data_IF_160424003817
#
_entry.id   IF_160424003817
#
_cell.length_a   1.000
_cell.length_b   1.000
_cell.length_c   1.000
_cell.angle_alpha   90.00
_cell.angle_beta   90.00
_cell.angle_gamma   90.00
#
_symmetry.space_group_name_H-M   'P 1'
#
loop_
_entity.id
_entity.type
_entity.pdbx_description
1 polymer ?
#
# COMPACT_ATOMS: atom_id res chain seq x y z
N UNK A 1 6.26 -1.54 24.28
CA UNK A 1 6.49 -3.34 24.56
C UNK A 1 7.99 -3.43 23.72
N UNK A 2 8.94 -3.64 24.64
CA UNK A 2 9.74 -3.94 24.35
C UNK A 2 9.93 -5.57 23.29
N UNK A 3 10.71 -5.17 22.21
CA UNK A 3 10.58 -6.77 21.50
C UNK A 3 12.11 -6.76 20.81
N UNK A 4 12.28 -8.04 20.83
CA UNK A 4 13.70 -8.30 20.52
C UNK A 4 13.88 -8.38 18.98
N UNK A 5 14.90 -7.46 18.45
CA UNK A 5 14.52 -7.83 16.54
C UNK A 5 14.45 -9.71 16.52
N UNK A 6 15.34 -10.04 16.81
CA UNK A 6 15.67 -11.09 16.80
C UNK A 6 14.53 -12.16 16.69
N UNK A 7 13.67 -11.77 17.43
CA UNK A 7 12.06 -12.49 17.84
C UNK A 7 11.16 -12.56 16.66
N UNK A 8 11.46 -11.25 15.88
CA UNK A 8 10.51 -10.51 15.13
C UNK A 8 11.18 -11.31 13.94
N UNK A 9 12.11 -11.47 13.35
CA UNK A 9 13.22 -11.54 12.13
C UNK A 9 12.62 -13.62 12.24
N UNK A 10 12.11 -13.76 13.08
CA UNK A 10 12.50 -15.73 13.56
C UNK A 10 10.91 -15.99 13.25
N UNK A 11 10.03 -14.88 13.35
CA UNK A 11 8.78 -15.14 13.49
C UNK A 11 8.64 -15.02 11.79
N UNK A 12 9.11 -14.18 11.15
CA UNK A 12 9.18 -14.05 9.40
C UNK A 12 9.58 -14.89 8.76
N UNK A 13 10.37 -15.96 9.22
CA UNK A 13 10.74 -16.99 8.56
C UNK A 13 9.95 -18.00 8.63
N UNK A 14 9.20 -18.17 10.06
CA UNK A 14 8.26 -19.14 10.33
C UNK A 14 7.32 -18.79 9.20
N UNK A 15 6.63 -17.54 9.38
CA UNK A 15 5.18 -16.93 7.79
C UNK A 15 5.76 -17.64 6.89
N UNK A 16 6.84 -17.30 6.33
CA UNK A 16 7.47 -17.42 5.35
C UNK A 16 7.39 -18.98 4.73
N UNK A 17 7.94 -19.80 5.51
CA UNK A 17 7.24 -21.46 5.62
C UNK A 17 6.31 -21.90 5.37
N UNK A 18 5.05 -21.38 6.39
CA UNK A 18 3.89 -21.72 6.36
C UNK A 18 3.03 -21.40 4.94
N UNK A 19 3.33 -20.10 4.52
CA UNK A 19 2.75 -19.64 3.73
C UNK A 19 3.38 -20.85 2.27
N UNK A 20 4.80 -20.76 2.38
CA UNK A 20 5.26 -22.09 1.18
C UNK A 20 4.49 -23.52 1.40
N UNK A 21 4.46 -23.65 2.95
CA UNK A 21 3.35 -24.92 3.00
C UNK A 21 1.60 -24.72 2.24
N UNK A 22 1.34 -23.74 2.48
CA UNK A 22 -0.02 -23.57 1.63
C UNK A 22 -0.20 -23.32 0.43
N UNK A 23 1.30 -22.65 -0.21
CA UNK A 23 1.34 -22.89 -1.93
C UNK A 23 1.76 -24.03 -2.89
N UNK A 24 2.30 -24.93 -1.50
CA UNK A 24 2.58 -26.40 -2.06
C UNK A 24 1.49 -27.31 -2.04
N UNK A 25 0.90 -27.32 -1.17
CA UNK A 25 -0.61 -27.91 -0.88
C UNK A 25 -1.77 -27.11 -1.42
N UNK A 26 -1.52 -26.16 -1.86
CA UNK A 26 -2.74 -25.85 -2.56
C UNK A 26 -3.83 -25.19 -1.69
N UNK A 27 -4.10 -25.00 -0.59
CA UNK A 27 -4.69 -25.02 0.62
C UNK A 27 -5.54 -23.18 -0.19
N UNK A 28 -6.64 -23.44 -0.45
CA UNK A 28 -7.12 -21.67 -1.34
C UNK A 28 -6.75 -21.10 -0.42
N UNK A 29 -8.02 -20.70 0.94
CA UNK A 29 -8.23 -19.19 1.74
C UNK A 29 -7.00 -19.40 2.35
N UNK A 30 -6.26 -20.21 2.60
CA UNK A 30 -4.71 -19.87 3.38
C UNK A 30 -3.82 -19.84 3.03
N UNK A 31 -3.66 -19.99 1.34
CA UNK A 31 -2.75 -19.82 0.42
C UNK A 31 -3.29 -18.16 -0.28
N UNK A 32 -4.46 -17.77 -0.23
CA UNK A 32 -5.04 -16.36 -0.59
C UNK A 32 -4.63 -15.70 1.11
N UNK A 33 -5.13 -15.55 2.04
CA UNK A 33 -4.39 -14.85 2.97
C UNK A 33 -3.31 -14.89 3.20
N UNK A 34 -2.53 -15.86 3.81
CA UNK A 34 -1.11 -15.95 4.13
C UNK A 34 -0.36 -15.13 2.75
N UNK A 35 -0.69 -16.08 1.42
CA UNK A 35 0.41 -15.37 0.09
C UNK A 35 0.32 -13.79 0.55
N UNK A 36 -1.05 -13.45 0.23
CA UNK A 36 -1.06 -11.90 0.49
C UNK A 36 -0.62 -10.96 1.58
N UNK A 37 -0.57 -11.22 2.84
CA UNK A 37 -0.15 -10.65 4.29
C UNK A 37 1.27 -11.00 4.04
N UNK A 38 1.81 -11.96 3.83
CA UNK A 38 3.07 -12.62 3.98
C UNK A 38 4.09 -11.43 2.96
N UNK A 39 3.43 -11.85 1.61
CA UNK A 39 4.29 -10.76 0.42
C UNK A 39 4.29 -9.33 0.36
N UNK A 40 3.14 -8.93 0.73
CA UNK A 40 2.52 -7.74 1.19
C UNK A 40 3.00 -6.73 2.50
N UNK A 41 3.55 -7.31 3.25
CA UNK A 41 4.33 -6.84 4.88
C UNK A 41 5.62 -7.31 4.47
N UNK A 42 6.11 -8.06 4.64
CA UNK A 42 7.46 -9.00 5.24
C UNK A 42 8.31 -8.37 4.17
N UNK A 43 8.54 -8.44 3.11
CA UNK A 43 9.63 -7.79 2.33
C UNK A 43 10.20 -6.85 2.71
N UNK A 44 9.37 -5.84 2.66
CA UNK A 44 9.20 -4.19 3.04
C UNK A 44 9.42 -4.10 4.71
N UNK A 45 8.96 -4.73 5.49
CA UNK A 45 9.53 -5.29 6.94
C UNK A 45 10.63 -5.35 7.00
N UNK A 46 11.35 -6.45 6.54
CA UNK A 46 12.83 -6.95 6.73
C UNK A 46 13.72 -5.49 6.15
N UNK A 47 13.01 -4.78 4.89
CA UNK A 47 14.08 -3.62 4.50
C UNK A 47 13.83 -2.58 5.35
N UNK A 48 12.93 -2.38 6.10
CA UNK A 48 12.78 -1.27 7.53
C UNK A 48 14.11 -1.67 8.48
N UNK A 49 13.72 -2.74 8.92
CA UNK A 49 14.59 -3.04 9.85
C UNK A 49 16.11 -3.12 9.56
N UNK A 50 16.54 -3.20 8.17
CA UNK A 50 17.83 -3.33 7.28
C UNK A 50 18.36 -1.47 7.81
N UNK A 51 17.76 -0.81 7.18
CA UNK A 51 17.88 0.60 7.76
C UNK A 51 17.75 0.92 9.39
N UNK A 52 17.73 0.39 10.28
CA UNK A 52 17.39 0.67 11.82
C UNK A 52 16.41 1.88 12.11
N UNK A 53 15.38 1.86 12.48
CA UNK A 53 14.18 3.15 12.40
C UNK A 53 14.74 3.10 14.17
N UNK A 54 14.65 4.49 14.95
CA UNK A 54 14.12 4.11 16.27
C UNK A 54 12.48 4.24 16.45
N UNK A 55 11.73 3.83 17.42
CA UNK A 55 10.78 4.13 17.84
C UNK A 55 9.63 4.25 16.82
N UNK A 56 8.91 3.25 15.81
CA UNK A 56 8.60 4.00 14.62
C UNK A 56 6.68 4.47 14.76
N UNK A 57 6.28 5.43 14.85
CA UNK A 57 4.68 5.19 14.76
C UNK A 57 4.21 3.69 14.28
N UNK A 58 3.68 2.90 14.70
CA UNK A 58 3.23 1.71 14.24
C UNK A 58 2.05 2.08 12.66
N UNK A 59 1.53 3.01 12.70
CA UNK A 59 0.84 2.76 10.85
C UNK A 59 1.76 3.68 10.24
N UNK A 60 2.84 4.44 10.13
CA UNK A 60 4.38 4.59 9.33
C UNK A 60 4.85 3.49 8.98
N UNK A 61 5.09 2.60 10.08
CA UNK A 61 5.55 1.16 10.19
C UNK A 61 4.88 0.29 8.86
N UNK A 62 3.90 0.31 9.06
CA UNK A 62 2.97 -0.18 8.10
C UNK A 62 2.69 -0.25 6.83
N UNK A 63 2.06 1.31 5.94
CA UNK A 63 2.42 1.88 5.36
C UNK A 63 4.01 1.66 4.52
N UNK A 64 5.39 2.17 5.47
CA UNK A 64 6.18 1.84 4.76
C UNK A 64 6.40 0.55 4.05
N UNK A 65 6.29 -0.39 5.15
CA UNK A 65 6.33 -1.69 5.24
C UNK A 65 5.90 -2.39 4.10
N UNK A 66 4.63 -2.07 3.43
CA UNK A 66 3.74 -2.26 2.73
C UNK A 66 3.96 -2.06 1.16
N UNK A 67 3.98 -0.26 1.01
CA UNK A 67 5.14 0.08 0.05
C UNK A 67 6.56 -0.69 -0.23
N UNK A 68 7.52 -0.93 0.68
CA UNK A 68 8.29 -1.21 -0.08
C UNK A 68 8.40 -3.15 -0.43
N UNK A 69 7.37 -3.17 -0.11
CA UNK A 69 7.12 -4.84 -0.22
C UNK A 69 6.11 -4.79 -1.68
N UNK A 70 5.20 -3.77 -1.79
CA UNK A 70 5.02 -4.25 -3.26
C UNK A 70 6.25 -3.15 -3.76
N UNK A 71 7.21 -2.40 -3.72
CA UNK A 71 8.29 -2.19 -4.61
C UNK A 71 9.10 -3.52 -4.90
N UNK A 72 9.22 -4.11 -3.88
CA UNK A 72 10.53 -5.40 -3.72
C UNK A 72 9.22 -6.63 -4.74
N UNK A 73 8.19 -6.73 -4.83
CA UNK A 73 7.30 -7.53 -5.62
C UNK A 73 7.11 -7.04 -7.10
N UNK A 74 7.62 -5.82 -7.48
CA UNK A 74 7.47 -5.08 -8.90
C UNK A 74 8.74 -5.32 -9.62
N UNK A 75 9.56 -4.76 -8.45
CA UNK A 75 11.64 -4.98 -8.60
C UNK A 75 12.01 -6.60 -9.13
N UNK A 76 12.05 -7.65 -8.26
CA UNK A 76 11.98 -8.40 -7.80
C UNK A 76 11.39 -9.22 -9.26
N UNK A 77 9.79 -9.18 -9.67
CA UNK A 77 9.12 -9.36 -10.64
C UNK A 77 9.93 -9.35 -12.01
N UNK A 78 10.48 -7.92 -12.27
CA UNK A 78 11.28 -7.60 -13.36
C UNK A 78 12.55 -8.40 -13.84
N UNK A 79 13.02 -8.48 -12.37
CA UNK A 79 14.65 -9.45 -12.29
C UNK A 79 14.81 -10.47 -12.93
N UNK A 80 13.51 -10.98 -12.08
CA UNK A 80 13.20 -12.40 -12.17
C UNK A 80 13.05 -12.87 -13.84
N UNK A 81 12.40 -12.47 -14.20
CA UNK A 81 11.31 -12.23 -15.96
C UNK A 81 12.60 -12.14 -16.53
N UNK A 82 13.64 -10.51 -16.28
CA UNK A 82 14.84 -10.77 -17.31
C UNK A 82 15.71 -11.91 -17.08
N UNK A 83 15.95 -12.02 -15.78
CA UNK A 83 17.48 -13.02 -15.52
C UNK A 83 16.90 -14.42 -16.19
N UNK A 84 15.93 -15.12 -15.80
CA UNK A 84 15.70 -16.40 -16.22
C UNK A 84 15.40 -16.58 -17.74
N UNK A 85 14.87 -15.42 -18.30
CA UNK A 85 14.36 -15.45 -19.94
C UNK A 85 15.96 -15.69 -20.01
N UNK A 86 16.99 -14.69 -19.95
CA UNK A 86 17.93 -15.21 -20.03
C UNK A 86 19.15 -16.00 -20.32
N UNK A 87 18.66 -17.07 -18.77
CA UNK A 87 19.22 -18.75 -18.95
C UNK A 87 18.14 -19.61 -19.24
N UNK A 88 17.64 -18.76 -20.59
CA UNK A 88 16.59 -19.84 -21.62
C UNK A 88 15.87 -20.33 -21.04
N UNK A 89 15.30 -20.12 -19.68
CA UNK A 89 14.25 -20.59 -19.15
C UNK A 89 12.70 -20.29 -19.73
N UNK A 90 11.93 -20.70 -20.62
CA UNK A 90 11.09 -20.17 -21.35
C UNK A 90 9.73 -19.66 -20.78
N UNK A 91 9.61 -20.24 -19.37
CA UNK A 91 8.09 -19.66 -18.95
C UNK A 91 8.76 -19.10 -17.04
N UNK A 92 9.60 -17.98 -17.35
CA UNK A 92 9.89 -17.53 -15.98
C UNK A 92 9.30 -17.06 -14.56
N UNK A 93 7.73 -16.67 -15.50
CA UNK A 93 6.68 -16.34 -14.29
C UNK A 93 5.72 -17.14 -13.68
N UNK A 94 6.54 -18.75 -14.18
CA UNK A 94 5.77 -20.03 -13.67
C UNK A 94 5.84 -19.98 -11.83
N UNK A 95 4.76 -19.78 -11.43
CA UNK A 95 4.50 -20.01 -10.09
C UNK A 95 5.54 -20.61 -9.30
N UNK A 96 5.92 -21.84 -9.69
CA UNK A 96 6.88 -22.70 -9.33
C UNK A 96 8.67 -21.66 -8.88
N UNK A 97 9.32 -21.32 -10.15
CA UNK A 97 10.00 -20.30 -10.25
C UNK A 97 9.68 -19.00 -9.87
N UNK A 98 9.16 -18.69 -9.66
CA UNK A 98 8.79 -16.94 -9.45
C UNK A 98 9.01 -17.00 -7.92
N UNK A 99 8.13 -18.21 -7.03
CA UNK A 99 8.16 -17.93 -5.72
C UNK A 99 9.13 -18.46 -5.09
N UNK A 100 10.09 -19.40 -5.64
CA UNK A 100 11.00 -20.19 -5.19
C UNK A 100 11.92 -18.75 -5.40
N UNK A 101 12.43 -18.03 -6.59
CA UNK A 101 13.11 -16.81 -6.37
C UNK A 101 12.86 -15.78 -5.96
N UNK A 102 11.66 -15.40 -5.59
CA UNK A 102 11.37 -14.42 -4.93
C UNK A 102 11.76 -14.84 -3.17
N UNK A 103 11.35 -16.00 -2.72
CA UNK A 103 11.72 -16.37 -1.24
C UNK A 103 13.94 -16.70 -1.41
N UNK A 104 14.46 -16.69 -2.36
CA UNK A 104 15.48 -16.48 -1.86
C UNK A 104 15.90 -14.96 -1.95
N UNK A 105 15.41 -14.15 -2.77
CA UNK A 105 15.51 -12.56 -2.41
C UNK A 105 15.05 -12.25 -0.75
N UNK A 106 14.07 -12.79 -0.75
CA UNK A 106 13.68 -12.05 0.64
C UNK A 106 14.60 -12.93 1.63
N UNK A 107 15.28 -14.19 1.70
CA UNK A 107 15.77 -15.26 2.37
C UNK A 107 17.67 -14.47 2.35
N UNK A 108 17.67 -13.57 1.55
CA UNK A 108 19.05 -13.02 1.24
C UNK A 108 19.12 -11.39 2.19
N UNK A 109 17.86 -10.42 1.77
CA UNK A 109 17.39 -9.40 3.14
C UNK A 109 16.82 -9.97 4.31
N UNK A 110 16.71 -10.92 4.38
CA UNK A 110 16.62 -11.49 6.42
C UNK A 110 17.79 -11.96 6.45
N UNK A 111 19.04 -12.37 5.72
CA UNK A 111 19.79 -12.84 6.06
C UNK A 111 20.85 -11.42 6.74
N UNK A 112 21.27 -10.56 5.65
CA UNK A 112 21.76 -9.09 5.69
C UNK A 112 21.17 -8.62 7.10
N UNK A 113 19.80 -8.21 7.42
CA UNK A 113 18.89 -7.76 8.41
C UNK A 113 19.60 -8.62 9.73
N UNK A 114 19.36 -10.03 9.73
CA UNK A 114 19.53 -10.33 11.47
C UNK A 114 21.39 -10.52 11.24
N UNK A 115 22.21 -10.60 10.12
CA UNK A 115 23.10 -10.35 11.02
C UNK A 115 23.69 -9.07 11.24
N UNK A 116 22.72 -7.99 10.77
CA UNK A 116 23.10 -6.41 11.39
C UNK A 116 22.53 -6.03 12.39
N UNK A 117 21.46 -6.77 12.62
CA UNK A 117 20.49 -6.52 13.62
C UNK A 117 19.71 -7.23 14.86
N UNK A 118 20.25 -8.23 14.50
CA UNK A 118 19.36 -9.27 15.90
C UNK A 118 19.73 -8.76 16.67
N UNK A 119 20.55 -8.32 17.23
CA UNK A 119 20.65 -7.84 18.92
C UNK A 119 20.25 -6.49 19.22
N UNK A 120 19.74 -5.86 18.45
CA UNK A 120 19.02 -4.43 18.48
C UNK A 120 17.35 -4.87 19.16
N UNK A 121 16.81 -3.92 19.92
CA UNK A 121 15.47 -3.70 20.73
C UNK A 121 14.90 -2.15 20.05
N UNK A 122 13.71 -3.21 19.75
CA UNK A 122 12.35 -2.10 19.31
C UNK A 122 11.26 -1.72 20.46
N UNK A 123 11.76 -0.51 20.59
CA UNK A 123 10.27 -0.27 21.42
C UNK A 123 9.39 0.11 20.57
N UNK A 124 8.13 -0.53 20.55
CA UNK A 124 6.86 -0.26 20.21
C UNK A 124 6.22 0.29 21.22
N UNK A 125 5.55 1.45 20.67
CA UNK A 125 4.65 2.08 21.55
C UNK A 125 3.51 2.00 22.36
N UNK A 126 3.82 1.08 23.80
CA UNK A 126 2.67 0.80 23.70
C UNK A 126 1.47 0.96 23.82
N UNK A 127 0.27 0.97 23.36
CA UNK A 127 -1.14 1.70 22.91
C UNK A 127 -2.32 1.23 23.95
N UNK A 128 -2.07 1.66 24.81
CA UNK A 128 -3.30 1.41 26.29
C UNK A 128 -4.57 2.06 25.22
N UNK A 129 -5.63 1.21 25.12
CA UNK A 129 -6.78 2.26 25.14
C UNK A 129 -7.97 2.14 26.28
N UNK A 130 -8.49 3.33 26.31
CA UNK A 130 -9.92 3.53 27.11
C UNK A 130 -10.55 2.36 26.91
N UNK A 131 -11.55 2.27 27.61
CA UNK A 131 -12.33 1.32 27.32
C UNK A 131 -13.38 1.89 25.99
N UNK A 132 -13.68 2.91 26.42
CA UNK A 132 -14.77 3.28 25.33
C UNK A 132 -14.12 3.55 23.72
N UNK A 133 -12.72 4.08 24.02
CA UNK A 133 -11.54 3.79 22.61
C UNK A 133 -11.38 2.32 22.23
N UNK A 134 -11.85 1.18 22.51
CA UNK A 134 -11.81 -0.11 21.90
C UNK A 134 -12.82 -0.10 21.30
N UNK A 135 -13.96 0.02 22.18
CA UNK A 135 -15.80 -0.06 21.37
C UNK A 135 -15.51 1.05 20.01
N UNK A 136 -14.96 2.00 19.66
CA UNK A 136 -14.58 2.84 18.58
C UNK A 136 -13.53 2.69 17.73
N UNK A 137 -13.15 1.79 18.32
CA UNK A 137 -11.47 0.96 17.49
C UNK A 137 -12.29 -0.52 16.30
N UNK A 138 -13.26 -0.96 17.60
CA UNK A 138 -13.66 -2.04 16.76
C UNK A 138 -14.61 -2.10 15.74
N UNK A 139 -15.61 -0.53 16.13
CA UNK A 139 -16.74 -0.54 15.21
C UNK A 139 -16.45 -0.78 13.54
N UNK A 140 -15.49 0.39 13.02
CA UNK A 140 -14.94 0.43 11.32
C UNK A 140 -14.74 -1.22 11.21
N UNK A 141 -14.15 -2.19 11.94
CA UNK A 141 -13.86 -3.45 10.84
C UNK A 141 -15.24 -3.93 10.26
N UNK A 142 -16.51 -3.61 10.45
CA UNK A 142 -17.88 -4.07 9.87
C UNK A 142 -17.93 -3.39 8.89
N UNK A 143 -17.64 -2.25 8.54
CA UNK A 143 -17.90 -1.17 7.32
C UNK A 143 -17.65 -2.29 6.27
N UNK A 144 -15.93 -2.77 5.92
CA UNK A 144 -15.78 -3.47 4.78
C UNK A 144 -16.77 -4.68 4.81
N UNK A 145 -16.96 -5.12 5.53
CA UNK A 145 -18.05 -6.46 5.42
C UNK A 145 -19.14 -5.96 5.08
N UNK A 146 -19.73 -5.02 5.66
CA UNK A 146 -21.25 -4.34 4.94
C UNK A 146 -21.11 -4.10 3.76
N UNK A 147 -19.80 -3.33 3.34
CA UNK A 147 -19.77 -2.64 2.08
C UNK A 147 -19.95 -3.95 1.16
N UNK A 148 -18.72 -5.27 1.55
CA UNK A 148 -19.26 -6.38 0.06
C UNK A 148 -20.70 -7.23 0.56
N UNK A 149 -21.50 -7.01 1.55
CA UNK A 149 -22.80 -7.30 1.50
C UNK A 149 -24.28 -6.72 0.83
N UNK A 150 -23.61 -5.29 0.90
CA UNK A 150 -24.31 -4.17 0.58
C UNK A 150 -24.16 -4.13 -1.35
N UNK A 151 -22.75 -4.33 -1.34
CA UNK A 151 -22.48 -4.75 -3.46
C UNK A 151 -23.12 -5.63 -3.87
N UNK A 152 -22.78 -7.26 -3.02
CA UNK A 152 -23.78 -8.34 -3.63
C UNK A 152 -25.37 -8.02 -3.21
N UNK A 153 -25.74 -7.15 -2.73
CA UNK A 153 -27.33 -7.60 -2.41
C UNK A 153 -27.57 -6.46 -3.31
N UNK A 154 -27.12 -5.42 -4.11
CA UNK A 154 -27.16 -4.18 -4.68
C UNK A 154 -27.39 -5.03 -6.33
N UNK A 155 -26.05 -5.68 -6.81
CA UNK A 155 -26.27 -6.85 -7.81
C UNK A 155 -27.10 -7.62 -7.92
N UNK A 156 -27.55 -8.66 -6.80
CA UNK A 156 -28.49 -9.74 -7.17
C UNK A 156 -30.03 -8.80 -6.76
N UNK A 157 -30.31 -8.01 -6.55
CA UNK A 157 -32.16 -7.51 -6.07
C UNK A 157 -32.13 -6.11 -6.39
N UNK A 158 -31.48 -5.38 -6.82
CA UNK A 158 -31.38 -4.46 -7.48
C UNK A 158 -31.24 -3.26 -6.72
N UNK A 159 -31.63 -3.34 -4.83
CA UNK A 159 -31.66 -2.70 -3.92
C UNK A 159 -30.12 -1.78 -3.08
N UNK A 160 -30.37 -0.76 -3.13
CA UNK A 160 -29.29 -0.07 -2.33
C UNK A 160 -29.32 0.23 -1.50
N UNK A 161 -29.84 -0.04 -0.49
CA UNK A 161 -30.53 -0.19 1.00
C UNK A 161 -29.41 -0.76 1.71
N UNK A 162 -28.89 -1.38 1.53
CA UNK A 162 -27.48 -1.79 2.47
C UNK A 162 -26.34 -0.59 1.89
N UNK A 163 -26.03 -0.36 0.96
CA UNK A 163 -25.23 0.84 0.81
C UNK A 163 -25.30 2.50 1.53
N UNK A 164 -26.73 2.63 1.05
CA UNK A 164 -27.18 4.02 1.82
C UNK A 164 -26.91 3.88 3.16
N UNK A 165 -27.21 2.51 3.85
CA UNK A 165 -27.42 2.70 5.27
C UNK A 165 -25.79 2.64 5.94
N UNK A 166 -24.91 1.83 5.09
CA UNK A 166 -23.41 2.07 5.62
C UNK A 166 -23.48 3.40 5.30
N UNK A 167 -23.40 3.79 3.87
CA UNK A 167 -22.81 5.74 4.15
C UNK A 167 -23.87 6.19 5.17
N UNK A 168 -24.43 6.39 5.60
CA UNK A 168 -25.33 6.91 6.80
C UNK A 168 -24.67 6.71 8.05
N UNK A 169 -24.13 5.40 8.43
CA UNK A 169 -23.74 4.58 9.31
C UNK A 169 -21.76 5.54 9.80
N UNK A 170 -21.01 5.19 8.39
CA UNK A 170 -19.69 5.65 8.61
C UNK A 170 -20.20 7.30 8.16
N UNK A 171 -21.04 8.10 8.00
CA UNK A 171 -20.92 9.82 8.33
C UNK A 171 -21.22 10.10 9.86
N UNK A 172 -22.24 9.03 10.48
CA UNK A 172 -22.72 8.94 11.56
C UNK A 172 -21.26 9.34 12.45
N UNK A 173 -20.85 7.94 12.24
CA UNK A 173 -19.27 7.55 13.47
C UNK A 173 -18.20 8.63 12.77
N UNK A 174 -17.89 9.63 11.95
CA UNK A 174 -16.90 10.07 11.05
C UNK A 174 -17.32 11.22 11.71
N UNK A 175 -18.46 11.74 12.59
CA UNK A 175 -19.49 13.08 12.78
C UNK A 175 -19.09 12.63 14.39
N UNK A 176 -19.66 11.67 14.83
CA UNK A 176 -19.25 11.61 16.04
C UNK A 176 -17.78 11.39 16.93
N UNK A 177 -16.83 10.63 16.25
CA UNK A 177 -15.10 11.21 16.24
C UNK A 177 -15.04 12.24 16.15
N UNK A 178 -15.62 13.33 15.36
CA UNK A 178 -15.23 14.95 15.21
C UNK A 178 -15.52 15.19 16.29
N UNK A 179 -17.21 15.95 16.62
CA UNK A 179 -17.46 16.53 17.89
C UNK A 179 -17.03 15.84 18.84
N UNK A 180 -17.21 14.48 19.39
CA UNK A 180 -16.45 13.99 20.86
C UNK A 180 -15.14 13.83 21.05
N UNK A 181 -14.25 13.53 20.03
CA UNK A 181 -12.82 13.85 20.35
C UNK A 181 -12.54 14.05 21.31
N UNK A 182 -12.46 14.91 22.04
CA UNK A 182 -11.95 15.74 23.27
C UNK A 182 -12.55 14.82 24.25
N UNK A 183 -14.34 14.66 24.12
CA UNK A 183 -14.59 14.17 25.59
C UNK A 183 -14.30 12.79 25.56
N UNK A 184 -14.02 11.95 24.68
CA UNK A 184 -13.82 10.93 24.71
C UNK A 184 -12.59 10.20 24.77
N UNK A 185 -11.76 11.26 24.93
CA UNK A 185 -10.10 11.33 24.76
C UNK A 185 -9.59 10.19 23.78
N UNK A 186 -10.02 10.51 22.31
CA UNK A 186 -10.29 9.49 21.46
C UNK A 186 -8.69 9.60 20.73
N UNK A 187 -8.04 8.26 20.59
CA UNK A 187 -6.57 7.64 20.34
C UNK A 187 -6.11 8.30 18.80
N UNK A 188 -5.24 8.81 18.18
CA UNK A 188 -4.74 8.87 17.04
C UNK A 188 -4.89 8.00 16.00
N UNK A 189 -5.00 6.42 17.00
CA UNK A 189 -5.32 5.02 16.39
C UNK A 189 -6.25 4.91 15.89
N UNK A 190 -7.05 5.18 16.43
CA UNK A 190 -9.00 5.04 16.28
C UNK A 190 -9.22 5.94 14.83
N UNK A 191 -8.52 7.15 14.73
CA UNK A 191 -8.60 8.11 13.51
C UNK A 191 -7.58 7.34 12.41
N UNK A 192 -7.12 7.19 12.26
CA UNK A 192 -6.00 5.85 11.27
C UNK A 192 -6.65 5.06 10.80
N UNK A 193 -7.31 3.77 11.71
CA UNK A 193 -8.20 3.03 11.34
C UNK A 193 -9.45 3.40 11.03
N UNK A 194 -10.08 4.65 11.45
CA UNK A 194 -11.35 4.46 11.07
C UNK A 194 -11.33 5.03 9.49
N UNK A 195 -9.98 6.03 9.09
CA UNK A 195 -10.02 6.43 7.70
C UNK A 195 -10.01 5.14 6.65
N UNK A 196 -8.74 4.10 7.28
CA UNK A 196 -8.57 3.61 6.48
C UNK A 196 -9.90 2.41 6.19
N UNK A 197 -10.67 2.20 7.04
CA UNK A 197 -11.88 1.42 6.77
C UNK A 197 -12.87 1.62 6.10
N UNK A 198 -13.06 3.19 6.84
CA UNK A 198 -13.91 4.28 5.69
C UNK A 198 -13.90 3.97 4.01
N UNK A 199 -12.54 4.35 3.89
CA UNK A 199 -11.83 4.29 2.76
C UNK A 199 -12.34 2.83 1.89
N UNK A 200 -11.51 1.93 2.50
CA UNK A 200 -11.88 0.49 2.38
C UNK A 200 -13.20 0.38 1.66
N UNK A 201 -13.99 0.89 2.62
CA UNK A 201 -15.72 0.40 2.50
C UNK A 201 -16.30 1.16 1.30
N UNK A 202 -15.70 2.22 1.19
CA UNK A 202 -15.80 3.21 -0.31
C UNK A 202 -15.67 2.74 -1.32
N UNK A 203 -14.09 2.06 -1.78
CA UNK A 203 -13.52 1.44 -2.77
C UNK A 203 -14.51 0.37 -2.91
N UNK A 204 -14.30 -0.85 -2.10
CA UNK A 204 -15.69 -2.28 -1.87
C UNK A 204 -16.96 -1.22 -2.43
N UNK A 205 -17.61 -0.72 -2.09
CA UNK A 205 -18.79 -0.64 -2.48
C UNK A 205 -19.11 -0.31 -3.84
N UNK A 206 -17.92 -0.17 -4.84
CA UNK A 206 -18.01 0.18 -5.77
C UNK A 206 -17.55 -0.94 -6.63
N UNK A 207 -15.80 -0.96 -6.40
CA UNK A 207 -15.44 -2.20 -6.99
C UNK A 207 -15.61 -3.52 -7.28
N UNK A 208 -16.58 -3.77 -6.08
CA UNK A 208 -17.57 -5.49 -5.88
C UNK A 208 -18.81 -5.06 -6.51
N UNK A 209 -19.54 -4.15 -7.43
CA UNK A 209 -20.92 -3.71 -7.49
C UNK A 209 -20.84 -4.90 -8.48
N UNK A 210 -20.25 -5.59 -9.14
CA UNK A 210 -20.99 -6.54 -10.25
C UNK A 210 -19.25 -7.67 -10.22
N UNK A 211 -19.98 -9.24 -10.12
CA UNK A 211 -19.26 -9.77 -10.39
C UNK A 211 -17.89 -9.87 -11.02
N UNK A 212 -17.72 -9.09 -12.28
CA UNK A 212 -16.64 -8.54 -13.07
C UNK A 212 -16.09 -7.23 -12.73
N UNK A 213 -14.64 -6.88 -13.35
CA UNK A 213 -14.20 -5.65 -13.35
C UNK A 213 -15.20 -4.81 -13.99
N UNK A 214 -15.00 -3.21 -13.43
CA UNK A 214 -16.32 -2.18 -14.08
C UNK A 214 -15.11 -0.45 -14.21
N UNK A 215 -15.46 -0.86 -15.42
CA UNK A 215 -14.45 0.75 -16.01
C UNK A 215 -14.32 0.83 -17.63
N UNK A 216 -13.77 2.07 -17.76
CA UNK A 216 -12.98 1.68 -19.03
C UNK A 216 -11.88 1.47 -19.48
N UNK A 217 -10.92 2.50 -18.82
CA UNK A 217 -9.40 1.72 -18.78
C UNK A 217 -9.13 0.48 -18.29
N UNK A 218 -9.74 0.12 -16.97
CA UNK A 218 -9.60 -1.40 -16.16
C UNK A 218 -9.63 -2.59 -17.61
N UNK A 219 -10.30 -2.46 -18.80
CA UNK A 219 -10.51 -3.82 -19.19
C UNK A 219 -9.07 -3.82 -20.12
N UNK A 220 -8.65 -3.30 -20.48
CA UNK A 220 -7.13 -3.03 -21.07
C UNK A 220 -5.74 -3.38 -20.39
N UNK A 221 -6.30 -2.63 -18.97
CA UNK A 221 -5.50 -3.34 -18.11
C UNK A 221 -5.73 -4.40 -17.60
N UNK A 222 -6.60 -5.03 -17.51
CA UNK A 222 -6.71 -6.31 -17.24
C UNK A 222 -6.18 -6.99 -18.21
N UNK A 223 -6.42 -6.99 -20.15
CA UNK A 223 -6.08 -8.15 -21.24
C UNK A 223 -4.50 -7.66 -21.18
N UNK A 224 -3.95 -7.00 -20.19
CA UNK A 224 -2.14 -6.45 -20.56
C UNK A 224 -1.57 -7.31 -19.64
N UNK A 225 -2.18 -7.29 -18.04
CA UNK A 225 -2.23 -8.77 -16.96
C UNK A 225 -2.53 -10.01 -17.94
N UNK A 226 -3.56 -10.57 -18.75
CA UNK A 226 -3.69 -11.74 -19.31
C UNK A 226 -2.97 -11.88 -19.97
N UNK A 227 -2.54 -11.13 -21.19
CA UNK A 227 -1.43 -11.70 -21.93
C UNK A 227 0.09 -11.64 -21.56
N UNK A 228 0.53 -11.07 -19.94
CA UNK A 228 2.23 -11.33 -19.37
C UNK A 228 1.22 -12.96 -18.44
N UNK A 229 0.32 -13.14 -17.93
CA UNK A 229 -0.20 -14.41 -16.94
C UNK A 229 0.06 -15.36 -18.30
N UNK A 230 -0.81 -15.58 -19.43
CA UNK A 230 -0.76 -16.56 -20.32
C UNK A 230 0.37 -16.88 -20.86
N UNK A 231 0.94 -16.25 -21.24
CA UNK A 231 2.65 -16.16 -21.29
C UNK A 231 3.86 -16.76 -20.57
N UNK A 232 3.27 -16.37 -19.68
CA UNK A 232 4.33 -16.44 -18.46
C UNK A 232 5.62 -15.78 -18.34
N UNK A 233 5.38 -14.60 -18.83
CA UNK A 233 6.42 -14.46 -19.39
C UNK A 233 6.40 -12.29 -19.61
N UNK A 234 6.72 -11.31 -19.24
CA UNK A 234 6.52 -10.11 -19.78
C UNK A 234 7.04 -9.52 -20.28
N UNK A 235 6.92 -8.92 -21.05
CA UNK A 235 7.40 -8.10 -22.87
C UNK A 235 6.86 -6.78 -22.61
N UNK A 236 7.44 -5.57 -22.85
CA UNK A 236 7.37 -4.23 -23.00
C UNK A 236 6.41 -3.97 -23.64
N UNK A 237 7.00 -4.15 -25.06
CA UNK A 237 6.13 -4.13 -26.37
C UNK A 237 5.18 -4.30 -27.33
N UNK A 238 3.92 -4.78 -26.57
CA UNK A 238 3.54 -5.91 -26.91
C UNK A 238 1.58 -4.87 -27.37
N UNK A 239 2.29 -4.14 -26.09
CA UNK A 239 0.76 -2.89 -25.72
C UNK A 239 1.27 -1.81 -24.98
N UNK A 240 0.06 -0.81 -25.58
CA UNK A 240 0.75 0.75 -24.91
C UNK A 240 0.60 0.59 -23.20
N UNK A 241 0.28 -0.58 -22.70
CA UNK A 241 -0.12 -0.57 -21.05
C UNK A 241 1.11 -1.96 -20.66
N UNK A 242 1.77 -2.11 -21.05
CA UNK A 242 2.47 -3.36 -21.13
C UNK A 242 4.00 -2.56 -20.13
N UNK A 243 4.19 -1.62 -20.33
CA UNK A 243 5.35 -0.81 -19.95
C UNK A 243 5.12 -1.17 -18.50
N UNK A 244 3.57 -0.85 -17.47
CA UNK A 244 3.09 -0.66 -16.46
C UNK A 244 3.25 -1.95 -15.70
N UNK A 245 4.44 -1.41 -14.75
CA UNK A 245 4.33 -3.06 -14.02
C UNK A 245 3.31 -3.35 -13.14
N UNK A 246 2.94 -1.96 -12.51
CA UNK A 246 1.76 -2.01 -11.78
C UNK A 246 0.66 -2.96 -11.77
N UNK A 247 0.65 -3.13 -13.38
CA UNK A 247 -1.30 -3.39 -13.84
C UNK A 247 -0.85 -5.18 -14.73
N UNK A 248 0.78 -5.02 -14.81
CA UNK A 248 1.05 -6.47 -15.48
C UNK A 248 2.04 -7.49 -14.66
N UNK A 249 2.95 -7.61 -14.09
CA UNK A 249 3.78 -7.65 -13.34
C UNK A 249 3.33 -8.42 -11.69
N UNK A 250 2.62 -6.80 -11.03
CA UNK A 250 2.53 -6.65 -10.27
C UNK A 250 0.65 -8.21 -10.05
N UNK A 251 0.21 -7.75 -10.61
CA UNK A 251 -0.83 -8.98 -10.53
C UNK A 251 -0.38 -10.03 -10.57
N UNK A 252 0.11 -10.59 -11.83
CA UNK A 252 0.63 -11.74 -12.18
C UNK A 252 1.59 -12.32 -10.90
N UNK A 253 2.20 -11.61 -9.94
CA UNK A 253 2.91 -12.32 -9.48
C UNK A 253 1.98 -12.48 -7.82
N UNK A 254 0.85 -11.37 -8.04
CA UNK A 254 -0.09 -12.16 -6.68
C UNK A 254 -0.82 -13.08 -7.21
N UNK A 255 -0.98 -13.38 -8.76
CA UNK A 255 -1.56 -14.31 -9.38
C UNK A 255 -0.83 -15.62 -8.54
N UNK A 256 0.25 -15.96 -9.17
CA UNK A 256 0.88 -17.12 -8.52
C UNK A 256 1.24 -17.58 -7.56
N UNK A 257 1.18 -16.06 -6.52
CA UNK A 257 1.49 -16.57 -4.84
C UNK A 257 0.32 -17.01 -4.10
N UNK A 258 -0.90 -16.41 -4.56
CA UNK A 258 -2.29 -16.34 -4.03
C UNK A 258 -3.07 -17.71 -4.88
N UNK A 259 -2.76 -17.63 -5.75
CA UNK A 259 -4.14 -18.51 -6.91
C UNK A 259 -5.40 -17.69 -6.90
N UNK A 260 -5.09 -16.59 -6.43
CA UNK A 260 -6.61 -15.78 -6.84
C UNK A 260 -6.91 -15.33 -8.24
N UNK A 261 -7.90 -15.23 -8.63
CA UNK A 261 -8.41 -15.07 -10.05
C UNK A 261 -7.73 -13.38 -10.48
N UNK A 262 -7.88 -13.32 -11.23
CA UNK A 262 -7.36 -12.01 -11.52
C UNK A 262 -8.24 -10.64 -11.53
N UNK A 263 -9.14 -11.24 -11.52
CA UNK A 263 -10.88 -10.19 -11.53
C UNK A 263 -10.55 -9.97 -9.65
N UNK A 264 -10.34 -10.57 -8.77
CA UNK A 264 -9.91 -10.32 -7.44
C UNK A 264 -8.73 -9.97 -7.59
N UNK A 265 -8.08 -9.50 -7.81
CA UNK A 265 -6.85 -8.66 -8.13
C UNK A 265 -7.39 -7.24 -7.70
N UNK A 266 -8.17 -7.04 -9.42
CA UNK A 266 -7.95 -5.39 -9.90
C UNK A 266 -9.35 -5.29 -8.75
N UNK A 267 -10.24 -5.95 -8.14
CA UNK A 267 -11.50 -5.56 -7.24
C UNK A 267 -11.18 -5.45 -6.20
N UNK A 268 -10.38 -6.11 -5.27
CA UNK A 268 -10.44 -6.74 -3.83
C UNK A 268 -8.72 -5.70 -3.48
N UNK A 269 -7.78 -6.73 -4.80
CA UNK A 269 -6.08 -6.31 -3.88
C UNK A 269 -5.92 -4.92 -3.91
N UNK A 270 -6.09 -4.14 -5.44
CA UNK A 270 -5.81 -3.27 -5.58
C UNK A 270 -6.20 -2.23 -4.30
N UNK A 271 -7.72 -2.27 -4.32
CA UNK A 271 -8.66 -1.57 -3.25
C UNK A 271 -7.88 -1.86 -1.99
N UNK A 272 -7.57 -2.53 -1.27
CA UNK A 272 -7.00 -2.83 -0.17
C UNK A 272 -5.53 -2.09 0.02
N UNK A 273 -4.98 -1.79 -1.44
CA UNK A 273 -3.67 -1.26 -1.44
C UNK A 273 -3.87 0.51 -1.07
N UNK A 274 -5.21 0.88 -2.10
CA UNK A 274 -5.48 2.45 -2.76
C UNK A 274 -6.04 2.99 -1.42
N UNK A 275 -6.92 1.67 -0.36
CA UNK A 275 -7.55 2.52 0.65
C UNK A 275 -6.20 2.98 1.74
N UNK A 276 -4.57 2.45 1.65
CA UNK A 276 -3.83 3.04 2.50
C UNK A 276 -3.47 4.97 1.86
N UNK A 277 -3.68 5.18 1.13
CA UNK A 277 -3.52 6.81 0.76
C UNK A 277 -4.41 7.88 1.47
N UNK A 278 -5.96 7.28 1.85
CA UNK A 278 -6.40 8.47 3.03
C UNK A 278 -5.41 8.24 4.32
N UNK A 279 -5.30 6.93 4.47
CA UNK A 279 -4.70 6.61 5.58
C UNK A 279 -2.83 7.38 5.38
N UNK A 280 -2.09 7.38 4.48
CA UNK A 280 -1.27 8.22 4.46
C UNK A 280 -1.07 9.79 4.61
N UNK A 281 -2.36 10.08 4.08
CA UNK A 281 -2.68 11.72 3.83
C UNK A 281 -2.49 12.18 5.14
N UNK A 282 -2.88 11.49 6.05
CA UNK A 282 -3.42 11.31 7.67
C UNK A 282 -2.28 11.61 8.16
N UNK A 283 -1.25 10.66 8.06
CA UNK A 283 -0.27 10.19 8.69
C UNK A 283 0.92 11.77 8.18
N UNK A 284 0.88 12.17 7.55
CA UNK A 284 1.30 13.52 6.85
C UNK A 284 0.54 14.29 7.52
N UNK A 285 -0.83 15.27 7.36
CA UNK A 285 -1.07 16.23 7.84
C UNK A 285 -1.01 16.38 9.37
N UNK A 286 -1.27 14.97 10.21
CA UNK A 286 -1.08 15.10 11.78
C UNK A 286 -0.03 16.00 12.05
N UNK A 287 1.12 16.13 10.78
CA UNK A 287 2.34 16.83 11.82
C UNK A 287 2.35 18.24 11.53
N UNK A 288 1.22 18.90 10.42
CA UNK A 288 1.18 20.43 10.45
C UNK A 288 0.02 20.83 11.44
N UNK A 289 -0.82 19.56 11.25
CA UNK A 289 -2.21 20.21 12.05
C UNK A 289 -2.61 19.69 13.33
N UNK A 290 -3.57 19.62 13.63
CA UNK A 290 -4.36 18.51 14.98
C UNK A 290 -4.52 17.55 14.59
N UNK A 291 -4.94 16.66 15.21
CA UNK A 291 -5.11 15.39 14.42
C UNK A 291 -6.41 14.75 14.44
N UNK A 292 -7.49 15.80 14.81
CA UNK A 292 -8.88 16.29 14.04
C UNK A 292 -8.89 16.69 12.68
N UNK A 293 -8.09 17.95 12.41
CA UNK A 293 -7.87 18.81 11.53
C UNK A 293 -7.58 17.69 10.73
N UNK A 294 -6.53 16.76 10.60
CA UNK A 294 -5.62 15.87 9.68
C UNK A 294 -6.88 14.96 9.21
N UNK A 295 -7.59 14.47 10.66
CA UNK A 295 -8.74 13.17 10.06
C UNK A 295 -9.96 13.86 9.26
N UNK A 296 -9.90 15.40 9.52
CA UNK A 296 -10.93 15.82 8.49
C UNK A 296 -10.45 15.88 6.91
N UNK A 297 -9.53 16.46 6.77
CA UNK A 297 -8.59 16.34 5.41
C UNK A 297 -8.39 15.15 4.66
N UNK A 298 -7.69 13.69 5.43
CA UNK A 298 -8.42 12.08 4.84
C UNK A 298 -9.54 11.81 4.66
N UNK A 299 -10.56 12.23 5.44
CA UNK A 299 -12.03 12.14 5.01
C UNK A 299 -12.80 12.69 3.79
N UNK A 300 -12.26 13.96 3.95
CA UNK A 300 -12.27 14.81 2.66
C UNK A 300 -11.73 13.93 1.72
N UNK A 301 -10.44 13.63 1.23
CA UNK A 301 -9.81 12.91 0.44
C UNK A 301 -10.48 12.13 0.02
N UNK A 302 -11.10 11.14 0.78
CA UNK A 302 -11.81 9.86 0.91
C UNK A 302 -13.10 9.78 0.47
N UNK A 303 -13.81 10.98 0.38
CA UNK A 303 -15.22 11.15 0.38
C UNK A 303 -15.85 11.69 -1.18
N UNK A 304 -14.42 12.21 -1.83
CA UNK A 304 -14.94 13.15 -3.14
C UNK A 304 -15.30 11.56 -4.17
N UNK A 305 -15.88 12.17 -5.05
CA UNK A 305 -16.63 11.00 -6.31
C UNK A 305 -15.65 10.47 -7.02
N UNK A 306 -14.67 10.82 -7.42
CA UNK A 306 -13.07 10.65 -8.09
C UNK A 306 -12.43 9.56 -7.15
N UNK A 307 -12.60 9.68 -5.76
CA UNK A 307 -11.90 8.60 -5.19
C UNK A 307 -12.65 7.20 -5.33
N UNK A 308 -13.27 6.89 -5.64
CA UNK A 308 -14.73 5.77 -5.52
C UNK A 308 -13.89 5.24 -7.15
N UNK A 309 -14.18 6.11 -7.57
CA UNK A 309 -14.32 6.02 -9.86
C UNK A 309 -12.37 5.64 -9.95
N UNK A 310 -11.39 5.87 -9.05
CA UNK A 310 -10.31 4.82 -9.31
C UNK A 310 -10.51 3.34 -9.40
N UNK A 311 -11.33 2.81 -9.15
CA UNK A 311 -11.52 1.18 -9.43
C UNK A 311 -11.50 1.08 -10.34
N UNK A 312 -11.90 2.12 -11.47
CA UNK A 312 -11.82 1.96 -12.71
C UNK A 312 -10.61 2.33 -14.20
N UNK A 313 -9.38 2.39 -12.94
CA UNK A 313 -8.12 2.78 -13.12
C UNK A 313 -6.96 2.24 -12.51
N UNK A 314 -6.47 1.04 -12.35
CA UNK A 314 -5.72 0.37 -11.70
C UNK A 314 -4.58 0.68 -11.54
N UNK A 315 -4.11 1.04 -12.85
CA UNK A 315 -2.32 1.92 -12.64
C UNK A 315 -2.45 3.03 -11.68
N UNK A 316 -3.67 3.71 -12.27
CA UNK A 316 -3.72 5.39 -10.89
C UNK A 316 -3.19 5.01 -9.40
N UNK A 317 -4.14 4.11 -9.26
CA UNK A 317 -4.18 3.44 -7.91
C UNK A 317 -2.96 3.44 -7.52
N UNK A 318 -2.25 2.59 -7.69
CA UNK A 318 -0.82 2.42 -7.47
C UNK A 318 -0.01 3.10 -7.81
N UNK A 319 0.32 4.36 -8.40
CA UNK A 319 0.91 4.89 -8.72
C UNK A 319 0.36 6.25 -7.81
N UNK A 320 -0.89 6.44 -7.34
CA UNK A 320 -0.89 7.60 -6.50
C UNK A 320 -0.15 7.19 -5.49
N UNK A 321 -0.81 5.63 -4.67
CA UNK A 321 0.00 5.25 -3.76
C UNK A 321 1.17 5.73 -3.76
N UNK A 322 2.06 4.87 -4.69
CA UNK A 322 3.46 5.11 -4.43
C UNK A 322 3.71 7.11 -4.28
N UNK A 323 3.33 7.85 -5.16
CA UNK A 323 3.06 9.49 -5.03
C UNK A 323 2.88 9.81 -3.57
N UNK A 324 2.16 9.08 -2.44
CA UNK A 324 1.29 9.96 -1.64
C UNK A 324 2.62 9.42 -0.48
N UNK A 325 3.10 7.89 -0.77
CA UNK A 325 4.25 7.20 0.15
C UNK A 325 5.59 8.32 -0.05
N UNK A 326 5.93 8.83 -1.41
CA UNK A 326 6.89 9.83 -1.82
C UNK A 326 6.78 10.67 -1.06
N UNK A 327 5.97 11.51 -1.33
CA UNK A 327 5.51 12.76 0.32
C UNK A 327 5.70 12.46 1.64
N UNK A 328 5.06 11.15 1.82
CA UNK A 328 5.57 10.78 3.54
C UNK A 328 6.87 10.94 3.49
N UNK A 329 7.38 10.06 3.38
CA UNK A 329 9.03 10.33 3.12
C UNK A 329 9.84 11.20 2.96
N UNK A 330 9.28 12.32 1.98
CA UNK A 330 10.13 13.39 2.13
C UNK A 330 9.70 14.70 3.27
N UNK A 331 8.28 14.08 3.55
CA UNK A 331 8.37 15.10 4.80
C UNK A 331 9.22 14.37 6.24
N UNK A 332 8.70 12.89 6.21
CA UNK A 332 8.90 12.59 7.72
C UNK A 332 10.95 12.80 8.29
N UNK A 333 10.68 13.28 9.49
CA UNK A 333 11.82 13.87 10.26
C UNK A 333 12.76 12.47 10.74
N UNK A 334 11.17 10.94 11.27
CA UNK A 334 12.32 10.16 11.93
C UNK A 334 13.25 8.80 11.22
N UNK A 335 12.71 9.26 10.46
CA UNK A 335 13.72 8.45 8.92
C UNK A 335 15.08 8.97 9.02
N UNK A 336 15.96 8.05 9.07
CA UNK A 336 17.57 8.37 8.66
C UNK A 336 17.43 9.15 7.48
N UNK A 337 18.87 10.13 6.94
CA UNK A 337 18.80 10.45 6.26
C UNK A 337 19.01 9.68 4.72
N UNK A 338 19.42 8.48 5.15
CA UNK A 338 19.72 7.28 4.26
C UNK A 338 18.45 6.20 4.10
N UNK A 339 17.75 6.45 5.05
CA UNK A 339 16.54 5.86 4.66
C UNK A 339 15.61 6.34 3.70
N UNK A 340 15.50 7.67 4.50
CA UNK A 340 14.70 8.80 3.27
C UNK A 340 15.09 9.24 2.04
N UNK A 341 16.58 8.97 1.66
CA UNK A 341 17.26 9.00 0.24
C UNK A 341 16.37 7.96 -0.61
N UNK A 342 16.22 6.73 0.05
CA UNK A 342 16.73 5.41 -0.41
C UNK A 342 15.09 4.98 -0.83
N UNK A 343 14.47 5.20 0.58
CA UNK A 343 13.18 5.52 -0.28
C UNK A 343 12.09 6.10 -0.72
N UNK A 344 12.39 7.10 -0.91
CA UNK A 344 12.09 8.10 -1.79
C UNK A 344 12.58 7.74 -3.30
N UNK A 345 13.79 7.55 -3.67
CA UNK A 345 14.43 6.87 -4.72
C UNK A 345 13.32 5.62 -5.13
N UNK A 346 13.05 4.96 -4.04
CA UNK A 346 11.99 3.72 -4.65
C UNK A 346 10.58 3.96 -4.89
N UNK A 347 10.18 4.29 -4.13
CA UNK A 347 8.91 5.47 -4.61
C UNK A 347 8.73 6.02 -5.41
N UNK A 348 9.60 6.89 -6.11
CA UNK A 348 10.04 7.23 -7.29
C UNK A 348 9.83 6.82 -8.58
N UNK A 349 10.76 5.87 -8.51
CA UNK A 349 10.91 4.81 -9.53
C UNK A 349 9.52 4.11 -9.65
N UNK A 350 8.83 3.58 -8.43
CA UNK A 350 7.80 2.64 -8.68
C UNK A 350 6.54 3.57 -9.53
N UNK A 351 6.11 4.70 -9.02
CA UNK A 351 5.39 5.79 -9.18
C UNK A 351 5.82 5.92 -10.78
N UNK A 352 7.28 6.07 -11.48
CA UNK A 352 7.30 5.64 -12.92
C UNK A 352 6.99 4.25 -13.38
N UNK A 353 7.27 3.56 -13.12
CA UNK A 353 6.90 1.99 -13.31
C UNK A 353 5.60 1.73 -13.31
N UNK A 354 5.07 2.49 -12.48
CA UNK A 354 3.34 2.54 -12.12
C UNK A 354 2.27 3.15 -13.22
N UNK A 355 2.48 3.96 -13.53
CA UNK A 355 2.26 5.27 -14.35
C UNK A 355 2.79 6.53 -15.09
N UNK A 356 2.65 6.13 -16.75
CA UNK A 356 3.66 7.16 -17.29
C UNK A 356 3.41 8.79 -17.21
N UNK A 357 1.81 9.02 -16.97
CA UNK A 357 1.27 10.32 -17.09
C UNK A 357 1.47 11.14 -15.86
N UNK A 358 1.15 9.81 -14.49
CA UNK A 358 1.32 10.51 -13.05
C UNK A 358 2.70 10.72 -12.79
N UNK A 359 3.84 9.84 -13.73
CA UNK A 359 5.42 10.58 -13.59
C UNK A 359 5.82 11.85 -14.09
N UNK A 360 4.78 12.24 -15.39
CA UNK A 360 5.20 13.82 -15.43
C UNK A 360 4.87 14.94 -14.27
N UNK A 361 3.67 14.16 -13.75
CA UNK A 361 3.13 15.65 -13.11
C UNK A 361 3.92 15.26 -11.63
N UNK A 362 4.55 14.24 -11.61
CA UNK A 362 5.66 13.48 -10.15
C UNK A 362 6.87 14.69 -10.55
N UNK A 363 7.59 14.46 -11.77
CA UNK A 363 8.75 15.07 -12.00
C UNK A 363 8.52 16.66 -12.39
N UNK A 364 7.23 17.29 -12.99
CA UNK A 364 7.04 18.19 -12.79
C UNK A 364 7.39 18.99 -11.38
N UNK A 365 6.12 18.84 -10.64
CA UNK A 365 6.41 19.24 -8.88
C UNK A 365 7.68 18.74 -8.23
N UNK A 366 8.83 17.89 -8.56
CA UNK A 366 9.89 17.72 -8.15
C UNK A 366 11.14 19.26 -8.62
N UNK A 367 10.71 19.27 -10.13
CA UNK A 367 11.63 20.31 -10.66
C UNK A 367 11.35 21.88 -10.05
N UNK A 368 9.92 21.70 -9.76
CA UNK A 368 9.03 23.04 -9.68
C UNK A 368 9.67 23.44 -8.40
N UNK A 369 9.44 22.33 -6.99
CA UNK A 369 10.17 22.07 -5.93
C UNK A 369 11.71 22.58 -5.80
N UNK A 370 12.81 21.81 -6.68
CA UNK A 370 14.05 22.51 -6.57
C UNK A 370 13.98 23.80 -7.26
N UNK A 371 13.35 24.32 -8.40
CA UNK A 371 13.57 25.78 -8.57
C UNK A 371 12.80 26.97 -7.40
N UNK A 372 12.36 26.28 -6.53
CA UNK A 372 11.14 27.46 -5.80
C UNK A 372 12.78 27.08 -4.61
N UNK A 373 13.48 26.39 -3.94
CA UNK A 373 14.28 26.30 -3.11
C UNK A 373 15.40 26.97 -3.88
N UNK A 374 15.91 26.67 -4.91
CA UNK A 374 17.09 27.77 -5.41
C UNK A 374 17.00 29.19 -5.64
N UNK A 375 16.03 29.88 -6.15
CA UNK A 375 15.08 30.96 -5.53
C UNK A 375 15.14 30.82 -4.53
N UNK A 376 14.53 30.55 -3.44
CA UNK A 376 14.49 30.98 -1.88
C UNK A 376 15.91 31.31 -1.29
N UNK A 377 16.84 30.17 -1.29
CA UNK A 377 18.00 30.49 -1.28
C UNK A 377 18.84 31.91 -1.77
N UNK A 378 18.64 31.80 -3.23
CA UNK A 378 19.46 33.22 -3.58
C UNK A 378 18.60 34.84 -3.33
N UNK A 379 17.09 34.59 -2.79
CA UNK A 379 16.78 35.42 -2.06
C UNK A 379 17.11 35.57 -0.67
N UNK A 380 17.52 34.82 0.12
CA UNK A 380 17.93 34.33 1.29
C UNK A 380 19.34 35.37 1.05
N UNK A 381 20.36 34.90 0.62
CA UNK A 381 21.50 35.66 0.49
C UNK A 381 21.73 36.81 -0.10
N UNK A 382 20.67 37.61 -0.90
CA UNK A 382 20.36 38.55 -1.39
C UNK A 382 20.04 39.35 0.02
N UNK A 383 19.49 39.10 0.72
CA UNK A 383 18.79 39.99 1.88
C UNK A 383 19.57 39.75 2.93
N UNK A 384 20.62 38.94 2.91
CA UNK A 384 21.73 38.75 3.65
C UNK A 384 23.11 39.76 3.58
N UNK A 385 23.08 40.20 2.40
CA UNK A 385 24.50 41.02 2.07
C UNK A 385 23.95 42.59 1.67
N UNK A 386 22.67 42.56 1.66
CA UNK A 386 22.00 44.29 2.07
C UNK A 386 21.64 44.44 2.97
N UNK A 387 21.90 43.63 4.30
CA UNK A 387 21.85 44.69 5.65
C UNK A 387 23.21 44.51 6.03
N UNK A 388 24.58 44.10 5.64
CA UNK A 388 25.79 45.10 5.53
C UNK A 388 26.25 46.15 4.67
#
# INVERSE_FOLDING_TARGET
>A
MEIQTKKILNWTLILLALTNLFILFNIPVLQQVFGFIVFSIIPGLLILFWFKQENPDFWKFLVYSTGLSISFLMLGGILINQLLHSLGIPNPLAPVYLVACLDLLILGIWKITYDKNKDNIIFLQKHGFPSKSKVLFAIPFLFPILAILGARHLDSAGQSIIPMLLITVMSIYALALAVFYRRWNISKNVFALAIFMIALSLLFMVSLRSGHIFGCDVHGEYFVYQLTKDNLHWEPNVYSYNPCLSITLLPVVYNSITGIAGEQIFTILFQVLFALCPLIIFLMMRRYTSSLYAFLSALFFSSIEIFSLFVTIARNEIALLFFVLSLLVFFDNALTKASKKTFFIIFGIMLILSHYTVSYIYVGLLISMIIANLVSEKITKYRSSALI
#
